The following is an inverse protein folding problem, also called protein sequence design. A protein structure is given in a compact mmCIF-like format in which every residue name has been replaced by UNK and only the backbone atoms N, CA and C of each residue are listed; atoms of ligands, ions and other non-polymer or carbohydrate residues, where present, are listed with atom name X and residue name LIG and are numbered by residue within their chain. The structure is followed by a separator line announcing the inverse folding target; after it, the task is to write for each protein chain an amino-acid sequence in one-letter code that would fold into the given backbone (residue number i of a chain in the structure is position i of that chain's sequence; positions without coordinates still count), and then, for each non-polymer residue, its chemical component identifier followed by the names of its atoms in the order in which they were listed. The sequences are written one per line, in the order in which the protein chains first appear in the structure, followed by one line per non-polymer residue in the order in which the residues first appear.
data_IF_712745461516
#
_entry.id   IF_712745461516
#
_cell.length_a   1.000
_cell.length_b   1.000
_cell.length_c   1.000
_cell.angle_alpha   90.00
_cell.angle_beta   90.00
_cell.angle_gamma   90.00
#
_symmetry.space_group_name_H-M   'P 1'
#
loop_
_entity.id
_entity.type
_entity.pdbx_description
1 polymer ?
#
# COMPACT_ATOMS: atom_id res chain seq x y z
N UNK A 1 -13.82 7.17 12.57
CA UNK A 1 -12.84 7.07 11.66
C UNK A 1 -12.27 5.19 11.85
N UNK A 2 -12.13 4.89 11.33
CA UNK A 2 -11.52 3.26 11.52
C UNK A 2 -9.91 3.33 10.15
N UNK A 3 -8.89 3.39 11.31
CA UNK A 3 -7.42 3.77 9.85
C UNK A 3 -7.40 2.75 9.54
N UNK A 4 -6.35 2.80 8.53
CA UNK A 4 -5.85 1.05 7.82
C UNK A 4 -7.26 0.10 7.17
N UNK A 5 -8.06 0.86 6.43
CA UNK A 5 -8.98 -0.08 6.08
C UNK A 5 -8.77 0.05 4.35
N UNK A 6 -8.25 -1.27 4.26
CA UNK A 6 -7.16 -1.44 2.97
C UNK A 6 -5.98 -1.40 2.50
N UNK A 7 -5.71 -0.14 3.02
CA UNK A 7 -4.18 0.03 3.14
C UNK A 7 -3.68 1.41 4.31
N UNK A 8 -2.70 0.97 4.55
CA UNK A 8 -1.83 1.82 5.55
C UNK A 8 -2.22 3.35 5.36
N UNK A 9 -2.35 3.86 4.16
CA UNK A 9 -2.80 5.18 3.78
C UNK A 9 -4.39 5.74 3.33
N UNK A 10 -5.10 4.59 4.13
CA UNK A 10 -6.41 4.64 4.07
C UNK A 10 -7.20 4.42 4.88
N UNK A 11 -8.10 5.91 5.35
CA UNK A 11 -9.46 5.19 5.76
C UNK A 11 -10.98 5.28 6.01
N UNK A 12 -11.42 5.09 6.53
CA UNK A 12 -13.10 4.64 6.30
C UNK A 12 -13.83 5.48 7.40
N UNK A 13 -14.88 6.66 7.18
CA UNK A 13 -15.25 7.52 7.79
C UNK A 13 -16.37 6.96 7.64
N UNK A 14 -17.43 6.54 8.91
CA UNK A 14 -18.73 5.93 8.88
C UNK A 14 -19.83 7.44 8.98
N UNK A 15 -20.74 8.11 8.66
CA UNK A 15 -21.41 8.90 9.02
C UNK A 15 -22.68 7.71 9.44
N UNK A 16 -23.84 8.36 10.68
CA UNK A 16 -24.29 7.76 10.23
C UNK A 16 -25.82 8.96 10.59
N UNK A 17 -26.67 8.58 10.16
CA UNK A 17 -27.56 9.52 9.21
C UNK A 17 -28.83 9.21 10.23
N UNK A 18 -29.58 10.87 10.33
CA UNK A 18 -30.97 10.46 11.27
C UNK A 18 -31.82 9.60 10.93
N UNK A 19 -32.85 9.12 11.47
CA UNK A 19 -34.19 8.35 11.33
C UNK A 19 -34.46 9.04 9.68
N UNK A 20 -35.12 8.37 8.67
CA UNK A 20 -35.17 8.97 7.80
C UNK A 20 -36.79 9.69 8.04
N UNK A 21 -37.06 9.01 8.92
CA UNK A 21 -38.68 10.32 9.11
C UNK A 21 -38.17 11.66 9.85
N UNK A 22 -37.35 11.59 10.03
CA UNK A 22 -36.69 13.02 10.17
C UNK A 22 -36.22 14.08 9.59
N UNK A 23 -35.43 13.54 8.48
CA UNK A 23 -34.96 13.99 7.43
C UNK A 23 -35.81 14.17 6.15
N UNK A 24 -35.53 15.58 5.65
CA UNK A 24 -36.40 15.85 4.02
C UNK A 24 -35.35 15.54 3.17
N UNK A 25 -34.01 15.06 2.93
CA UNK A 25 -33.53 14.73 2.31
C UNK A 25 -32.77 12.86 2.30
N UNK A 26 -33.15 12.35 1.27
CA UNK A 26 -32.54 10.98 0.84
C UNK A 26 -31.28 10.87 0.79
N UNK A 27 -31.00 9.84 1.40
CA UNK A 27 -29.21 9.26 1.61
C UNK A 27 -28.47 9.35 0.23
N UNK A 28 -29.03 9.10 -1.26
CA UNK A 28 -28.57 9.65 -2.34
C UNK A 28 -27.84 11.46 -2.46
N UNK A 29 -29.15 11.96 -2.05
CA UNK A 29 -28.80 13.17 -2.15
C UNK A 29 -27.69 14.02 -1.26
N UNK A 30 -27.83 13.52 -0.15
CA UNK A 30 -26.83 13.75 1.28
C UNK A 30 -25.28 13.00 0.34
N UNK A 31 -25.05 12.26 -0.61
CA UNK A 31 -23.74 11.93 -0.67
C UNK A 31 -24.07 12.32 -1.99
N UNK A 32 -24.68 12.99 -2.94
CA UNK A 32 -24.45 14.16 -4.00
C UNK A 32 -23.61 15.13 -3.45
N UNK A 33 -24.25 15.68 -2.21
CA UNK A 33 -23.72 17.29 -2.03
C UNK A 33 -22.45 17.05 -1.61
N UNK A 34 -22.20 15.75 -0.30
CA UNK A 34 -20.81 15.46 0.00
C UNK A 34 -20.24 15.44 -0.70
N UNK A 35 -20.04 14.82 -1.96
CA UNK A 35 -19.01 14.71 -3.29
C UNK A 35 -18.23 15.86 -3.33
N UNK A 36 -19.39 16.95 -3.64
CA UNK A 36 -18.68 18.59 -4.23
C UNK A 36 -17.94 19.29 -2.77
N UNK A 37 -18.20 18.73 -1.44
CA UNK A 37 -17.21 18.93 -0.73
C UNK A 37 -15.87 18.31 -0.43
N UNK A 38 -15.96 17.13 -0.35
CA UNK A 38 -14.54 16.16 -0.78
C UNK A 38 -13.75 16.39 -1.45
N UNK A 39 -13.98 17.01 -2.87
CA UNK A 39 -13.45 16.87 -3.92
C UNK A 39 -12.57 18.12 -3.74
N UNK A 40 -12.89 19.12 -2.73
CA UNK A 40 -11.87 20.18 -2.80
C UNK A 40 -11.25 19.82 -1.37
N UNK A 41 -10.69 19.32 -1.11
CA UNK A 41 -10.12 18.38 0.17
C UNK A 41 -8.38 18.34 -0.45
N UNK A 42 -7.48 19.30 -0.60
CA UNK A 42 -6.28 18.38 -1.20
C UNK A 42 -5.62 17.26 -1.07
N UNK A 43 -4.94 16.72 -1.69
CA UNK A 43 -4.19 15.58 -1.34
C UNK A 43 -4.80 14.35 -0.92
N UNK A 44 -5.87 14.57 -1.14
CA UNK A 44 -7.35 13.18 -0.58
C UNK A 44 -7.88 12.74 -1.87
N UNK A 45 -7.90 11.57 -1.50
CA UNK A 45 -9.00 11.21 -2.68
C UNK A 45 -10.07 10.12 -1.59
N UNK A 46 -11.19 10.96 -1.67
CA UNK A 46 -12.10 10.75 -1.07
C UNK A 46 -13.65 10.09 -1.66
N UNK A 47 -14.57 9.15 -1.55
CA UNK A 47 -15.70 8.84 -1.93
C UNK A 47 -16.47 8.85 -0.88
N UNK A 48 -17.40 9.11 -1.07
CA UNK A 48 -18.62 8.19 -0.47
C UNK A 48 -19.25 7.23 -0.98
N UNK A 49 -19.75 6.46 -0.14
CA UNK A 49 -20.37 4.88 -0.13
C UNK A 49 -21.85 4.73 0.45
N UNK A 50 -22.66 4.66 -0.33
CA UNK A 50 -24.03 3.93 0.42
C UNK A 50 -24.04 2.52 0.86
N UNK A 51 -23.94 2.08 1.78
CA UNK A 51 -24.04 0.45 1.94
C UNK A 51 -25.35 -0.14 1.57
N UNK A 52 -25.15 -1.14 0.45
CA UNK A 52 -26.08 -1.90 0.05
C UNK A 52 -27.23 -2.46 0.87
N UNK A 53 -28.35 -2.77 1.33
CA UNK A 53 -29.47 -3.28 1.97
C UNK A 53 -29.04 -4.88 2.04
N UNK A 54 -28.89 -5.48 1.01
CA UNK A 54 -28.69 -6.79 0.51
C UNK A 54 -26.87 -6.75 0.23
N UNK A 55 -26.08 -7.77 1.11
CA UNK A 55 -24.85 -7.57 0.54
C UNK A 55 -24.87 -8.64 -0.36
N UNK A 56 -24.60 -8.67 -1.24
CA UNK A 56 -25.01 -9.81 -2.44
C UNK A 56 -23.29 -10.06 -3.07
N UNK A 57 -22.39 -9.15 -2.83
CA UNK A 57 -21.11 -9.43 -2.66
C UNK A 57 -20.36 -8.56 -2.06
N UNK A 58 -18.98 -8.55 -1.93
CA UNK A 58 -18.07 -7.80 -1.53
C UNK A 58 -17.83 -6.17 -2.60
N UNK A 59 -17.52 -5.18 -1.98
CA UNK A 59 -17.52 -3.69 -3.16
C UNK A 59 -16.88 -4.40 -4.41
N UNK A 60 -16.64 -5.49 -4.99
CA UNK A 60 -16.28 -6.17 -5.59
C UNK A 60 -16.78 -5.46 -7.60
N UNK A 61 -15.97 -4.36 -7.70
CA UNK A 61 -16.33 -3.55 -9.44
C UNK A 61 -16.76 -4.71 -10.49
N UNK A 62 -17.69 -4.73 -11.02
CA UNK A 62 -18.56 -5.54 -12.29
C UNK A 62 -16.94 -6.53 -13.06
N UNK A 63 -16.03 -5.34 -13.57
CA UNK A 63 -15.35 -5.96 -13.87
C UNK A 63 -13.98 -5.96 -13.46
N UNK A 64 -13.07 -7.35 -13.65
CA UNK A 64 -11.69 -7.74 -12.74
C UNK A 64 -11.17 -8.83 -13.20
N UNK A 65 -9.83 -8.04 -14.37
CA UNK A 65 -8.91 -8.66 -14.88
C UNK A 65 -7.32 -9.27 -14.09
N UNK A 66 -7.11 -10.34 -14.06
CA UNK A 66 -5.96 -11.11 -12.95
C UNK A 66 -5.10 -10.88 -14.29
N UNK A 67 -3.91 -10.55 -14.07
CA UNK A 67 -2.65 -10.51 -14.45
C UNK A 67 -1.76 -11.14 -14.22
N UNK A 68 -1.26 -11.92 -15.02
CA UNK A 68 -0.16 -13.09 -14.16
C UNK A 68 1.56 -12.83 -15.00
N UNK A 69 2.01 -12.97 -13.64
CA UNK A 69 3.75 -12.33 -14.26
C UNK A 69 4.77 -13.17 -13.59
N UNK A 70 6.06 -13.02 -13.82
CA UNK A 70 6.80 -13.78 -12.87
C UNK A 70 7.67 -13.12 -12.21
N UNK A 71 7.96 -11.49 -12.10
CA UNK A 71 7.95 -10.86 -11.24
C UNK A 71 7.04 -9.29 -10.95
N UNK A 72 6.98 -8.91 -9.74
CA UNK A 72 6.08 -7.47 -9.73
C UNK A 72 6.36 -6.43 -10.18
N UNK A 73 7.85 -6.21 -10.62
CA UNK A 73 8.23 -4.82 -11.61
C UNK A 73 7.71 -5.28 -13.06
N UNK A 74 7.83 -6.25 -13.29
CA UNK A 74 7.39 -6.90 -14.87
C UNK A 74 5.83 -6.12 -14.84
N UNK A 75 5.22 -6.69 -13.60
CA UNK A 75 3.45 -6.49 -13.77
C UNK A 75 3.20 -5.42 -13.56
N UNK A 76 4.15 -4.47 -12.81
CA UNK A 76 3.91 -3.24 -12.55
C UNK A 76 4.13 -2.63 -14.16
N UNK A 77 5.21 -2.67 -14.62
CA UNK A 77 4.85 -2.26 -16.36
C UNK A 77 3.91 -2.11 -16.86
N UNK A 78 3.65 -3.75 -16.65
CA UNK A 78 2.46 -4.16 -17.70
C UNK A 78 1.28 -3.59 -17.09
N UNK A 79 1.00 -3.51 -15.85
CA UNK A 79 -0.34 -2.75 -15.64
C UNK A 79 -0.10 -1.31 -16.54
N UNK A 80 0.62 -0.70 -15.83
CA UNK A 80 0.65 0.90 -16.28
C UNK A 80 0.75 1.06 -18.15
N UNK A 81 0.81 -0.11 -18.64
CA UNK A 81 0.71 -0.25 -19.96
C UNK A 81 -0.79 -0.34 -20.34
N UNK A 82 -1.26 -1.44 -19.99
CA UNK A 82 -2.86 -1.60 -19.58
C UNK A 82 -3.64 -0.91 -19.00
N UNK A 83 -3.42 -0.16 -18.08
CA UNK A 83 -4.44 0.89 -17.42
C UNK A 83 -4.31 2.24 -18.33
N UNK A 84 -3.72 2.66 -19.17
CA UNK A 84 -3.23 3.61 -20.22
C UNK A 84 -3.78 3.43 -21.54
N UNK A 85 -4.12 1.92 -21.86
CA UNK A 85 -5.22 1.97 -23.01
C UNK A 85 -6.39 2.11 -22.19
N UNK A 86 -6.49 1.28 -21.32
CA UNK A 86 -7.98 1.26 -20.98
C UNK A 86 -8.86 2.59 -20.32
N UNK A 87 -7.99 3.76 -20.04
CA UNK A 87 -8.37 4.63 -20.03
C UNK A 87 -9.00 5.91 -21.11
N UNK A 88 -8.43 5.16 -22.08
CA UNK A 88 -9.11 5.39 -23.47
C UNK A 88 -10.53 5.63 -23.92
N UNK A 89 -11.02 4.70 -23.21
CA UNK A 89 -12.52 3.79 -23.39
C UNK A 89 -13.13 4.54 -22.35
N UNK A 90 -13.99 5.50 -22.72
CA UNK A 90 -15.33 6.50 -21.82
C UNK A 90 -15.81 5.51 -21.59
N UNK A 91 -16.73 4.23 -21.72
CA UNK A 91 -17.76 3.56 -21.16
C UNK A 91 -16.58 2.53 -19.38
N UNK A 92 -15.91 3.00 -19.35
CA UNK A 92 -14.62 2.27 -18.57
C UNK A 92 -14.61 2.86 -17.82
N UNK A 93 -15.10 3.27 -16.11
CA UNK A 93 -14.60 4.10 -15.00
C UNK A 93 -14.46 3.84 -13.74
N UNK A 94 -13.76 4.59 -12.93
CA UNK A 94 -12.95 3.95 -11.62
C UNK A 94 -12.23 2.98 -11.89
N UNK A 95 -11.45 2.84 -12.61
CA UNK A 95 -10.07 1.97 -12.86
C UNK A 95 -9.04 1.89 -11.75
N UNK A 96 -8.87 1.05 -11.34
CA UNK A 96 -7.94 0.54 -10.20
C UNK A 96 -7.43 -0.09 -10.10
N UNK A 97 -6.40 -0.67 -9.88
CA UNK A 97 -5.17 -1.58 -9.66
C UNK A 97 -5.17 -1.91 -7.79
N UNK A 98 -4.88 -3.65 -7.53
CA UNK A 98 -4.84 -3.89 -6.25
C UNK A 98 -3.29 -3.45 -5.64
N UNK A 99 -2.39 -3.47 -6.64
CA UNK A 99 -0.85 -3.18 -6.23
C UNK A 99 -0.65 -1.86 -7.30
N UNK A 100 0.04 -1.23 -6.20
CA UNK A 100 0.44 0.54 -6.14
C UNK A 100 2.16 0.67 -5.32
N UNK A 101 3.05 1.08 -5.80
CA UNK A 101 3.83 1.53 -5.60
C UNK A 101 4.05 2.90 -4.27
N UNK A 102 3.03 3.05 -3.14
CA UNK A 102 3.06 4.61 -3.11
C UNK A 102 2.79 4.59 -1.65
N UNK A 103 3.83 3.43 -1.01
CA UNK A 103 3.84 3.38 0.39
C UNK A 103 5.26 4.10 0.20
N UNK A 104 5.65 5.37 1.02
CA UNK A 104 6.99 5.40 0.87
C UNK A 104 8.23 4.42 1.90
N UNK A 105 9.15 3.79 1.41
CA UNK A 105 9.51 3.16 2.23
C UNK A 105 11.16 3.76 2.32
N UNK A 106 11.73 3.36 3.39
CA UNK A 106 13.29 3.26 3.70
C UNK A 106 14.48 2.54 2.90
N UNK A 107 14.75 1.95 2.26
CA UNK A 107 15.76 0.60 2.28
C UNK A 107 17.42 1.17 2.69
N UNK A 108 17.53 0.68 3.87
CA UNK A 108 19.39 1.26 3.78
C UNK A 108 19.99 -0.21 3.50
N UNK A 109 20.83 0.07 2.98
CA UNK A 109 22.08 -0.97 2.05
C UNK A 109 23.51 -0.81 2.82
N UNK A 110 23.49 -1.75 3.44
CA UNK A 110 24.92 -2.20 4.29
C UNK A 110 25.77 -2.21 3.33
N UNK A 111 26.91 -1.68 3.31
CA UNK A 111 27.85 -1.63 2.47
C UNK A 111 29.21 -2.60 3.07
N UNK A 112 29.24 -4.04 2.74
CA UNK A 112 29.74 -5.10 3.48
C UNK A 112 31.11 -5.30 3.72
N UNK A 113 31.83 -4.82 2.62
CA UNK A 113 33.57 -4.25 2.45
C UNK A 113 33.58 -3.40 3.69
N UNK A 114 33.06 -1.76 3.64
CA UNK A 114 33.61 -1.15 4.41
C UNK A 114 33.15 -1.93 5.97
N UNK A 115 31.88 -2.66 6.73
CA UNK A 115 31.96 -3.19 7.51
C UNK A 115 32.38 -4.01 7.77
N UNK A 116 33.52 -5.30 6.99
CA UNK A 116 34.36 -5.55 7.54
C UNK A 116 35.53 -5.27 7.81
N UNK A 117 36.02 -4.33 7.25
CA UNK A 117 37.48 -3.50 7.16
C UNK A 117 37.41 -2.67 8.34
N UNK A 118 36.58 -1.70 8.46
CA UNK A 118 36.17 -1.36 10.10
C UNK A 118 35.74 -2.35 11.49
N UNK A 119 35.89 -3.59 10.97
CA UNK A 119 35.73 -4.24 11.98
C UNK A 119 34.35 -4.91 12.65
N UNK A 120 33.27 -4.42 11.89
CA UNK A 120 32.06 -4.17 12.28
C UNK A 120 31.21 -5.03 11.75
N UNK A 121 30.43 -6.04 12.62
CA UNK A 121 29.71 -7.22 12.02
C UNK A 121 28.43 -6.81 11.52
N UNK A 122 28.09 -7.74 10.50
CA UNK A 122 26.86 -6.83 10.11
C UNK A 122 25.32 -7.87 10.55
N UNK A 123 25.48 -8.47 11.38
CA UNK A 123 24.70 -9.00 12.96
C UNK A 123 24.54 -7.74 13.67
N UNK A 124 25.32 -6.89 14.54
CA UNK A 124 25.81 -5.57 15.02
C UNK A 124 24.92 -4.49 14.69
N UNK A 125 24.61 -4.37 13.11
CA UNK A 125 24.42 -3.49 12.50
C UNK A 125 23.25 -3.63 12.60
N UNK A 126 22.45 -4.97 12.21
CA UNK A 126 20.97 -5.23 11.74
C UNK A 126 20.58 -5.07 13.63
N UNK A 127 20.71 -5.46 14.49
CA UNK A 127 20.47 -5.27 15.73
C UNK A 127 20.77 -4.02 16.39
N UNK A 128 21.58 -3.39 16.22
CA UNK A 128 21.16 -2.08 16.69
C UNK A 128 19.95 -1.06 15.63
N UNK A 129 20.01 -1.27 14.30
CA UNK A 129 18.96 -1.11 13.74
C UNK A 129 17.39 -1.30 14.04
N UNK A 130 17.22 -2.82 14.32
CA UNK A 130 16.05 -3.18 15.09
C UNK A 130 15.65 -2.88 16.67
N UNK A 131 16.64 -2.44 17.32
CA UNK A 131 16.45 -1.96 18.45
C UNK A 131 16.24 -0.50 18.29
N UNK A 132 16.63 0.21 17.46
CA UNK A 132 17.01 1.86 17.85
C UNK A 132 15.45 2.46 16.64
N UNK A 133 15.42 1.85 15.43
CA UNK A 133 14.05 2.28 14.79
C UNK A 133 12.83 1.15 14.90
N UNK A 134 12.92 -0.43 15.07
CA UNK A 134 11.87 -0.61 15.60
C UNK A 134 11.12 -1.08 16.58
N UNK A 135 11.92 -0.52 17.59
CA UNK A 135 11.94 -0.87 19.37
C UNK A 135 12.02 -2.16 19.78
N UNK A 136 12.70 -2.30 20.48
CA UNK A 136 13.26 -3.39 21.43
C UNK A 136 12.79 -3.26 22.61
N UNK A 137 12.14 -4.52 23.11
CA UNK A 137 11.55 -4.90 24.68
C UNK A 137 13.09 -5.22 25.48
N UNK A 138 13.24 -4.41 26.54
CA UNK A 138 14.55 -4.67 26.85
C UNK A 138 14.41 -5.37 28.63
N UNK A 139 13.32 -4.86 28.90
CA UNK A 139 12.67 -5.61 30.29
C UNK A 139 11.95 -4.99 30.91
N UNK A 140 10.90 -5.68 31.32
CA UNK A 140 8.94 -5.13 32.27
C UNK A 140 9.28 -5.15 33.68
N UNK A 141 8.29 -4.49 33.98
CA UNK A 141 8.56 -3.67 35.16
C UNK A 141 7.03 -3.96 35.82
N UNK A 142 6.85 -4.59 37.29
CA UNK A 142 5.28 -4.94 37.69
C UNK A 142 5.17 -3.36 38.42
N UNK A 143 3.99 -3.04 38.45
CA UNK A 143 3.32 -2.06 39.07
C UNK A 143 1.85 -1.76 39.28
N UNK A 144 1.51 -1.98 40.33
CA UNK A 144 0.17 -2.36 40.68
C UNK A 144 -0.75 -3.46 40.38
N UNK A 145 0.35 -4.56 40.70
CA UNK A 145 -0.48 -6.37 39.51
C UNK A 145 0.04 -6.32 38.22
N UNK A 146 0.43 -5.20 38.12
CA UNK A 146 0.16 -5.50 36.03
C UNK A 146 2.22 -5.19 35.67
N UNK A 147 2.41 -5.75 34.71
CA UNK A 147 3.38 -5.91 33.68
C UNK A 147 3.52 -4.82 32.60
N UNK A 148 4.71 -3.93 32.70
CA UNK A 148 4.68 -2.87 31.80
C UNK A 148 5.79 -3.14 31.33
N UNK A 149 6.02 -3.06 29.76
CA UNK A 149 7.25 -3.43 28.78
C UNK A 149 8.27 -1.81 28.76
N UNK A 150 9.21 -2.27 29.56
CA UNK A 150 10.37 -0.64 29.03
C UNK A 150 10.89 -1.16 27.62
N UNK A 151 10.83 -0.21 26.90
CA UNK A 151 10.98 -0.04 24.86
C UNK A 151 12.34 0.61 25.22
N UNK A 152 13.16 0.69 24.69
CA UNK A 152 14.30 1.17 24.00
C UNK A 152 13.99 0.93 22.61
N UNK A 153 14.04 2.86 22.23
CA UNK A 153 14.12 3.25 20.86
C UNK A 153 14.67 4.42 20.65
N UNK A 154 15.04 4.62 19.49
CA UNK A 154 15.91 6.36 19.21
C UNK A 154 13.70 6.96 18.84
N UNK A 155 14.51 8.56 19.51
CA UNK A 155 13.63 9.71 19.34
C UNK A 155 12.95 9.29 17.73
N UNK A 156 11.35 9.67 17.97
CA UNK A 156 10.82 9.72 17.06
C UNK A 156 10.86 10.78 15.62
N UNK A 157 11.55 11.45 16.08
CA UNK A 157 12.32 12.63 15.08
C UNK A 157 13.08 12.27 14.18
N UNK A 158 14.04 11.65 15.29
CA UNK A 158 15.36 11.18 14.65
C UNK A 158 15.25 9.85 13.52
N UNK A 159 14.44 9.08 13.88
CA UNK A 159 13.78 8.12 13.12
C UNK A 159 13.14 8.44 11.46
N UNK A 160 12.89 9.45 10.92
CA UNK A 160 12.12 10.11 9.99
C UNK A 160 13.18 10.37 9.34
N UNK A 161 14.18 10.80 9.28
CA UNK A 161 15.29 11.42 8.61
C UNK A 161 16.55 10.93 8.66
N UNK A 162 17.56 10.76 7.32
CA UNK A 162 18.60 10.28 7.13
C UNK A 162 19.76 10.43 8.46
N UNK A 163 19.93 11.73 8.78
CA UNK A 163 20.27 12.77 9.86
C UNK A 163 20.08 12.07 10.96
N UNK A 164 18.90 10.65 11.07
CA UNK A 164 18.97 10.43 12.13
C UNK A 164 20.31 9.21 12.63
N UNK A 165 20.33 8.64 11.15
CA UNK A 165 21.23 7.94 10.77
C UNK A 165 23.08 7.62 11.52
N UNK A 166 23.37 9.11 11.50
CA UNK A 166 24.97 10.32 11.62
C UNK A 166 25.10 9.53 13.52
N UNK A 167 23.75 9.96 14.25
CA UNK A 167 23.75 10.15 15.31
C UNK A 167 23.59 8.48 16.17
N UNK A 168 23.84 7.17 15.38
CA UNK A 168 23.93 6.08 15.64
C UNK A 168 25.34 5.80 15.78
N UNK A 169 25.95 4.90 16.90
CA UNK A 169 27.14 4.66 16.39
C UNK A 169 27.08 2.73 16.71
N UNK A 170 27.81 1.88 16.48
CA UNK A 170 28.73 0.85 16.44
C UNK A 170 29.80 0.63 17.06
N UNK A 171 29.89 -0.42 18.03
CA UNK A 171 31.25 -0.45 18.61
C UNK A 171 31.82 -1.69 17.10
N UNK A 172 33.50 -1.19 16.60
CA UNK A 172 34.36 -2.12 16.09
C UNK A 172 34.37 -3.36 17.10
N UNK A 173 34.61 -4.59 16.61
CA UNK A 173 34.88 -5.56 17.29
C UNK A 173 36.62 -5.58 17.27
N UNK A 174 37.20 -5.14 16.42
CA UNK A 174 38.89 -4.85 16.09
C UNK A 174 39.28 -4.29 16.90
N UNK A 175 38.90 -2.59 16.41
CA UNK A 175 39.60 -1.34 17.64
C UNK A 175 38.80 -0.74 18.60
N UNK A 176 37.47 -1.81 19.26
CA UNK A 176 36.68 -1.05 20.26
C UNK A 176 36.08 0.69 19.92
N UNK A 177 36.41 1.16 18.86
CA UNK A 177 35.92 2.36 18.74
C UNK A 177 34.82 2.34 17.83
N UNK A 178 33.96 4.10 18.43
CA UNK A 178 32.38 4.19 17.99
C UNK A 178 32.51 4.56 16.57
N UNK A 179 31.82 3.34 15.42
CA UNK A 179 31.94 4.19 14.08
C UNK A 179 30.33 4.71 13.50
N UNK A 180 29.89 5.59 13.37
CA UNK A 180 28.75 6.27 13.24
C UNK A 180 28.04 5.31 11.58
N UNK A 181 27.11 4.81 11.96
CA UNK A 181 26.14 3.79 11.65
C UNK A 181 26.15 4.55 9.90
N UNK A 182 25.99 5.63 9.20
CA UNK A 182 26.07 6.78 8.04
C UNK A 182 27.04 6.31 7.40
N UNK A 183 28.49 5.79 8.00
CA UNK A 183 29.70 5.44 7.19
C UNK A 183 28.93 4.20 6.39
N UNK A 184 28.25 3.12 7.42
CA UNK A 184 28.40 1.77 7.01
C UNK A 184 26.86 1.59 5.94
N UNK A 185 25.82 2.12 5.95
CA UNK A 185 24.98 2.53 5.16
C UNK A 185 24.42 3.03 4.51
N UNK A 186 24.01 2.79 2.98
CA UNK A 186 23.34 3.95 2.13
C UNK A 186 22.20 4.00 2.38
N UNK A 187 21.31 5.19 2.58
CA UNK A 187 20.16 5.55 2.82
C UNK A 187 19.35 5.65 1.14
N UNK A 188 18.39 4.96 0.91
CA UNK A 188 17.63 5.24 -0.47
C UNK A 188 16.19 4.88 -0.18
N UNK A 189 15.60 5.88 -0.56
CA UNK A 189 14.32 6.46 -0.74
C UNK A 189 13.29 5.58 -1.35
N UNK A 190 12.32 4.62 -1.43
CA UNK A 190 11.87 3.72 -2.64
C UNK A 190 10.36 3.82 -2.27
N UNK A 191 9.40 3.93 -3.34
CA UNK A 191 8.23 3.57 -3.07
C UNK A 191 8.03 1.68 -2.90
N UNK A 192 7.42 1.72 -2.05
CA UNK A 192 6.78 -0.08 -1.64
C UNK A 192 5.33 -0.38 -2.10
N UNK A 193 5.57 -1.73 -2.57
CA UNK A 193 4.00 -2.02 -2.74
C UNK A 193 3.06 -1.96 -1.57
N UNK A 194 2.10 -1.37 -0.75
CA UNK A 194 1.09 -2.05 -0.05
C UNK A 194 1.14 -3.61 0.43
N UNK A 195 1.14 -3.87 -1.14
CA UNK A 195 0.06 -5.69 -1.04
C UNK A 195 1.05 -6.07 -1.95
N UNK A 196 1.28 -7.15 -1.95
CA UNK A 196 1.64 -8.24 -2.95
C UNK A 196 0.68 -9.52 -3.28
N UNK A 197 -0.01 -9.39 -4.17
CA UNK A 197 -1.28 -10.14 -4.26
C UNK A 197 -0.82 -11.87 -5.63
N UNK A 198 -1.33 -12.74 -4.84
CA UNK A 198 -1.49 -13.52 -5.61
C UNK A 198 -2.47 -14.47 -6.50
N UNK A 199 -2.55 -15.23 -7.01
CA UNK A 199 -3.84 -15.64 -7.50
C UNK A 199 -3.13 -16.66 -8.03
N UNK A 200 -4.20 -17.98 -7.69
CA UNK A 200 -3.81 -19.33 -8.04
C UNK A 200 -2.22 -19.66 -7.45
N UNK A 201 -1.77 -19.22 -6.50
CA UNK A 201 -0.41 -19.19 -6.41
C UNK A 201 0.73 -18.77 -7.16
N UNK A 202 0.54 -17.98 -7.90
CA UNK A 202 1.06 -17.23 -8.69
C UNK A 202 1.09 -15.91 -8.59
N UNK A 203 2.38 -15.20 -8.85
CA UNK A 203 2.20 -13.67 -8.60
C UNK A 203 1.27 -12.50 -9.87
N UNK A 204 0.37 -12.25 -9.16
CA UNK A 204 -0.68 -11.75 -9.95
C UNK A 204 -1.36 -10.15 -9.95
N UNK A 205 -1.67 -9.59 -10.44
CA UNK A 205 -2.16 -8.17 -10.60
C UNK A 205 -3.39 -7.83 -10.77
N UNK A 206 -4.78 -7.19 -10.24
CA UNK A 206 -6.20 -7.43 -10.19
C UNK A 206 -6.14 -5.91 -10.83
N UNK A 207 -6.87 -5.47 -11.91
CA UNK A 207 -7.40 -4.44 -12.79
C UNK A 207 -8.84 -4.72 -12.36
N UNK A 208 -9.46 -3.48 -11.89
CA UNK A 208 -10.99 -3.51 -11.66
C UNK A 208 -11.17 -2.55 -12.08
N UNK A 209 -12.25 -2.24 -12.86
CA UNK A 209 -13.29 -1.23 -13.35
C UNK A 209 -14.61 -1.01 -13.12
N UNK A 210 -15.34 0.06 -13.36
CA UNK A 210 -16.92 -0.22 -13.48
C UNK A 210 -17.27 0.32 -14.72
N UNK A 211 -18.33 -0.18 -14.76
CA UNK A 211 -19.24 -0.04 -16.35
C UNK A 211 -19.89 1.37 -16.56
N UNK A 212 -20.45 1.97 -17.72
CA UNK A 212 -21.18 2.87 -17.92
C UNK A 212 -23.01 1.81 -18.34
N UNK A 213 -24.04 3.01 -17.80
CA UNK A 213 -24.85 2.07 -17.69
C UNK A 213 -25.38 1.44 -19.76
N UNK A 214 -24.87 2.07 -19.94
CA UNK A 214 -25.45 1.25 -21.65
C UNK A 214 -24.17 0.41 -21.93
N UNK A 215 -23.34 -0.05 -21.17
CA UNK A 215 -21.73 -0.59 -21.64
C UNK A 215 -21.83 -2.34 -20.92
N UNK A 216 -22.06 -3.45 -21.68
CA UNK A 216 -22.06 -4.66 -21.04
C UNK A 216 -20.69 -5.20 -20.74
N UNK A 217 -20.79 -6.23 -19.82
CA UNK A 217 -20.37 -6.79 -19.25
C UNK A 217 -18.84 -7.48 -20.03
N UNK A 218 -20.01 -8.37 -21.52
CA UNK A 218 -19.01 -8.90 -22.22
C UNK A 218 -18.28 -7.60 -23.43
N UNK A 219 -18.87 -6.88 -24.12
CA UNK A 219 -18.36 -5.80 -24.46
C UNK A 219 -16.78 -5.51 -23.65
N UNK A 220 -17.04 -5.01 -22.92
CA UNK A 220 -15.64 -4.56 -21.47
C UNK A 220 -14.62 -5.78 -21.53
N UNK A 221 -15.29 -7.21 -21.56
CA UNK A 221 -14.11 -8.13 -21.85
C UNK A 221 -13.10 -8.45 -23.31
N UNK A 222 -14.21 -8.38 -24.07
CA UNK A 222 -13.63 -8.38 -25.60
C UNK A 222 -12.60 -7.31 -25.85
N UNK A 223 -13.23 -5.97 -25.50
CA UNK A 223 -12.15 -4.50 -25.06
C UNK A 223 -10.73 -5.00 -24.16
N UNK A 224 -11.15 -5.45 -22.93
CA UNK A 224 -9.63 -6.09 -22.39
C UNK A 224 -9.35 -6.86 -23.39
N UNK A 225 -9.37 -7.76 -23.56
CA UNK A 225 -8.62 -9.19 -24.35
C UNK A 225 -7.81 -8.61 -25.43
N UNK A 226 -8.85 -7.55 -26.59
CA UNK A 226 -7.81 -7.34 -27.30
C UNK A 226 -6.76 -6.17 -27.19
N UNK A 227 -7.22 -5.14 -25.76
CA UNK A 227 -6.15 -4.53 -25.18
C UNK A 227 -4.94 -5.39 -24.69
N UNK A 228 -4.79 -6.41 -24.43
CA UNK A 228 -4.18 -7.26 -23.76
C UNK A 228 -3.74 -7.83 -25.02
N UNK A 229 -3.66 -8.00 -26.21
CA UNK A 229 -3.87 -9.16 -27.09
C UNK A 229 -2.47 -7.76 -27.82
N UNK A 230 -2.60 -6.46 -27.48
CA UNK A 230 -1.78 -5.81 -28.06
C UNK A 230 -0.96 -5.15 -27.21
N UNK A 231 -0.81 -5.10 -26.31
CA UNK A 231 -0.47 -4.20 -25.38
C UNK A 231 0.98 -5.41 -24.52
N UNK A 232 0.35 -6.61 -24.14
CA UNK A 232 1.21 -7.89 -23.44
C UNK A 232 0.87 -8.88 -23.58
N UNK A 233 0.85 -9.35 -24.92
CA UNK A 233 0.73 -10.67 -25.32
C UNK A 233 1.37 -11.95 -25.56
N UNK A 234 2.10 -11.45 -24.12
CA UNK A 234 3.06 -12.27 -23.41
C UNK A 234 2.35 -12.83 -22.46
N UNK A 235 1.41 -12.13 -21.82
CA UNK A 235 0.85 -12.32 -20.20
C UNK A 235 -0.19 -13.15 -20.26
N UNK A 236 -0.09 -14.00 -19.74
CA UNK A 236 -2.04 -15.00 -18.99
C UNK A 236 -2.52 -13.84 -18.40
N UNK A 237 -3.92 -14.16 -18.66
CA UNK A 237 -5.11 -13.38 -17.76
C UNK A 237 -5.85 -14.43 -17.70
N UNK A 238 -7.02 -13.80 -16.57
CA UNK A 238 -8.01 -14.36 -16.41
C UNK A 238 -9.03 -13.64 -15.56
N UNK A 239 -10.41 -14.28 -15.08
CA UNK A 239 -10.98 -13.49 -14.94
C UNK A 239 -11.42 -13.74 -13.64
N UNK A 240 -11.70 -12.49 -12.63
CA UNK A 240 -12.73 -13.05 -11.29
C UNK A 240 -13.95 -12.31 -11.14
N UNK A 241 -14.57 -13.35 -10.11
CA UNK A 241 -15.84 -12.72 -9.94
C UNK A 241 -16.97 -12.68 -10.61
N UNK A 242 -17.74 -11.34 -11.45
CA UNK A 242 -18.73 -11.49 -12.12
C UNK A 242 -18.10 -11.48 -13.94
N UNK A 243 -17.16 -10.94 -13.41
CA UNK A 243 -16.41 -11.37 -15.14
C UNK A 243 -15.59 -12.60 -15.53
N UNK A 244 -15.70 -13.65 -14.54
CA UNK A 244 -15.27 -15.22 -14.66
C UNK A 244 -16.85 -15.93 -15.13
#
# INVERSE_FOLDING_TARGET
IVPGFGADNSFLIISLLDNWKNRSENSQNIMTKAIGKIVTVPQTLAFPISPQSIRTSNYNKPVQMVIYGNTYEDLEETQKKVIRSIRKNPNLSRIESDYSRNKPEIKLLINKTKAKDLGVSIKTIGETLETLYGGKVVTKFNKLGKEYPIILQQYKDDRKNQQGLSKIFVRSENSGELISLANLVEYKEEGSANKLSRYNRQRAVTISADLSENYTLNEAIKFLENTMSVVASDKQITWKGKSE
#
